data_IF_218537578233
#
_entry.id   IF_218537578233
#
_cell.length_a   1.000
_cell.length_b   1.000
_cell.length_c   1.000
_cell.angle_alpha   90.00
_cell.angle_beta   90.00
_cell.angle_gamma   90.00
#
_symmetry.space_group_name_H-M   'P 1'
#
loop_
_entity.id
_entity.type
_entity.pdbx_description
1 polymer ?
#
# COMPACT_ATOMS: atom_id res chain seq x y z
N UNK A 1 -14.65 3.10 27.95
CA UNK A 1 -13.40 2.97 27.81
C UNK A 1 -13.43 1.77 26.69
N UNK A 2 -13.65 0.55 26.84
CA UNK A 2 -13.54 -0.66 26.15
C UNK A 2 -13.91 -0.31 24.83
N UNK A 3 -15.13 0.45 24.42
CA UNK A 3 -15.52 0.29 22.97
C UNK A 3 -14.70 1.65 22.10
N UNK A 4 -14.09 2.53 22.83
CA UNK A 4 -13.46 3.20 22.50
C UNK A 4 -12.00 2.76 21.75
N UNK A 5 -11.21 2.03 22.87
CA UNK A 5 -10.28 0.96 22.44
C UNK A 5 -10.42 0.04 20.79
N UNK A 6 -11.86 -0.23 21.08
CA UNK A 6 -12.13 -1.37 20.07
C UNK A 6 -12.59 -0.74 18.66
N UNK A 7 -13.34 0.47 19.04
CA UNK A 7 -13.14 1.72 17.65
C UNK A 7 -11.64 1.91 17.20
N UNK A 8 -11.16 2.66 18.01
CA UNK A 8 -9.56 2.74 17.66
C UNK A 8 -8.84 1.53 16.88
N UNK A 9 -8.89 0.50 17.55
CA UNK A 9 -7.85 -0.75 16.85
C UNK A 9 -8.95 -1.17 15.46
N UNK A 10 -10.03 -0.76 15.24
CA UNK A 10 -10.67 -1.31 14.20
C UNK A 10 -10.13 -0.13 12.86
N UNK A 11 -10.22 1.00 12.81
CA UNK A 11 -9.77 2.08 12.29
C UNK A 11 -8.54 2.67 12.07
N UNK A 12 -7.31 1.58 12.68
CA UNK A 12 -6.56 1.66 12.33
C UNK A 12 -5.92 0.38 11.64
N UNK A 13 -6.57 -1.13 11.87
CA UNK A 13 -6.26 -1.93 11.49
C UNK A 13 -6.99 -2.01 9.91
N UNK A 14 -8.03 -0.57 9.50
CA UNK A 14 -8.51 -0.22 8.49
C UNK A 14 -7.35 0.45 7.77
N UNK A 15 -6.57 1.51 8.20
CA UNK A 15 -6.18 1.98 7.76
C UNK A 15 -4.42 1.43 7.24
N UNK A 16 -3.76 0.35 8.17
CA UNK A 16 -2.61 -0.40 8.02
C UNK A 16 -3.14 -0.89 6.71
N UNK A 17 -4.65 -2.04 6.69
CA UNK A 17 -4.40 -2.73 5.72
C UNK A 17 -4.95 -2.10 4.15
N UNK A 18 -5.00 -0.35 4.08
CA UNK A 18 -5.43 -0.03 3.00
C UNK A 18 -3.80 0.32 2.69
N UNK A 19 -3.16 0.62 3.24
CA UNK A 19 -1.22 1.09 3.33
C UNK A 19 -0.71 -0.15 2.65
N UNK A 20 -1.08 -1.35 3.26
CA UNK A 20 0.03 -2.85 3.07
C UNK A 20 -0.67 -3.53 1.58
N UNK A 21 -2.31 -2.86 1.23
CA UNK A 21 -2.89 -3.25 0.25
C UNK A 21 -2.20 -2.68 -1.13
N UNK A 22 -2.22 -1.68 -0.86
CA UNK A 22 -1.44 -0.59 -2.29
C UNK A 22 -0.39 -0.95 -2.37
N UNK A 23 0.75 -1.07 -1.28
CA UNK A 23 1.80 -1.83 -1.62
C UNK A 23 1.91 -3.18 -2.04
N UNK A 24 1.13 -4.20 -1.93
CA UNK A 24 1.36 -5.48 -2.46
C UNK A 24 0.92 -5.88 -3.58
N UNK A 25 0.17 -4.69 -4.48
CA UNK A 25 -0.47 -4.65 -5.59
C UNK A 25 0.97 -3.80 -6.60
N UNK A 26 2.01 -3.22 -5.65
CA UNK A 26 2.62 -2.47 -7.05
C UNK A 26 3.21 -3.41 -7.48
N UNK A 27 4.11 -4.69 -7.20
CA UNK A 27 4.08 -5.36 -8.90
C UNK A 27 3.98 -5.82 -9.61
N UNK A 28 2.55 -6.08 -9.38
CA UNK A 28 1.49 -6.32 -10.42
C UNK A 28 0.99 -5.57 -11.33
N UNK A 29 0.75 -4.08 -10.78
CA UNK A 29 0.82 -3.01 -11.70
C UNK A 29 2.06 -2.79 -12.74
N UNK A 30 3.23 -3.37 -12.25
CA UNK A 30 4.70 -2.85 -13.03
C UNK A 30 4.33 -3.69 -13.90
N UNK A 31 4.05 -5.27 -13.84
CA UNK A 31 3.75 -6.34 -14.94
C UNK A 31 2.86 -6.09 -15.78
N UNK A 32 1.68 -5.62 -15.30
CA UNK A 32 0.67 -4.96 -16.19
C UNK A 32 1.02 -3.95 -17.29
N UNK A 33 2.42 -3.29 -17.00
CA UNK A 33 2.66 -2.37 -18.33
C UNK A 33 2.65 -0.94 -17.49
N UNK A 34 2.38 -0.70 -16.16
CA UNK A 34 1.93 0.44 -15.57
C UNK A 34 3.70 1.08 -15.10
N UNK A 35 3.60 2.66 -15.41
CA UNK A 35 4.98 3.34 -14.89
C UNK A 35 5.02 3.49 -13.38
N UNK A 36 6.01 3.63 -12.53
CA UNK A 36 6.44 3.89 -11.62
C UNK A 36 5.69 5.11 -11.16
N UNK A 37 5.74 6.53 -12.16
CA UNK A 37 5.01 7.26 -11.98
C UNK A 37 3.61 7.52 -11.43
N UNK A 38 2.82 6.69 -12.60
CA UNK A 38 1.46 6.77 -12.58
C UNK A 38 0.75 5.37 -11.62
N UNK A 39 1.88 4.86 -10.88
CA UNK A 39 1.46 3.68 -10.20
C UNK A 39 1.63 4.76 -8.37
N UNK A 40 2.66 5.67 -8.62
CA UNK A 40 2.65 6.33 -7.27
C UNK A 40 1.36 7.62 -7.46
N UNK A 41 1.34 8.03 -8.95
CA UNK A 41 0.04 9.00 -8.56
C UNK A 41 -1.18 8.53 -8.56
N UNK A 42 -1.56 7.12 -8.41
CA UNK A 42 -2.72 6.31 -8.49
C UNK A 42 -3.17 5.74 -7.19
N UNK A 43 -1.99 5.11 -6.80
CA UNK A 43 -1.86 4.65 -5.58
C UNK A 43 -2.42 5.69 -3.78
N UNK A 44 -1.63 7.05 -4.36
CA UNK A 44 -1.25 8.39 -3.57
C UNK A 44 0.19 7.66 -2.73
N UNK A 45 0.79 7.08 -3.68
CA UNK A 45 2.46 6.55 -2.78
C UNK A 45 3.43 7.64 -3.48
N UNK A 46 4.58 7.45 -2.76
CA UNK A 46 5.40 8.39 -3.11
C UNK A 46 6.25 7.58 -4.23
N UNK A 47 7.31 8.13 -4.94
CA UNK A 47 8.31 6.85 -5.81
C UNK A 47 9.09 6.11 -5.08
N UNK A 48 9.98 6.72 -4.00
CA UNK A 48 10.49 5.54 -3.28
C UNK A 48 9.60 4.49 -3.02
N UNK A 49 8.58 4.86 -2.36
CA UNK A 49 7.32 3.50 -2.01
C UNK A 49 7.15 2.74 -2.67
N UNK A 50 7.07 3.04 -3.98
CA UNK A 50 6.81 2.34 -4.90
C UNK A 50 8.18 1.26 -5.48
N UNK A 51 9.25 1.87 -5.30
CA UNK A 51 10.27 1.15 -5.80
C UNK A 51 10.69 0.06 -4.54
N UNK A 52 10.55 0.61 -3.62
CA UNK A 52 10.48 -0.25 -2.22
C UNK A 52 9.65 -1.66 -2.49
N UNK A 53 8.29 -1.28 -2.80
CA UNK A 53 7.61 -2.46 -3.31
C UNK A 53 7.49 -3.13 -4.05
N UNK A 54 8.37 -2.46 -5.25
CA UNK A 54 8.75 -3.71 -6.50
C UNK A 54 9.86 -4.69 -5.94
N UNK A 55 10.90 -4.04 -4.80
CA UNK A 55 11.74 -4.70 -4.93
C UNK A 55 11.47 -6.49 -4.19
N UNK A 56 10.18 -6.39 -3.34
CA UNK A 56 9.56 -7.13 -2.49
C UNK A 56 9.28 -8.71 -2.74
N UNK A 57 9.45 -8.41 -4.91
CA UNK A 57 8.93 -9.76 -5.09
C UNK A 57 9.93 -10.33 -5.78
N UNK A 58 11.07 -10.26 -5.34
CA UNK A 58 12.65 -10.82 -5.57
C UNK A 58 13.27 -12.13 -4.36
N UNK A 59 11.97 -12.74 -4.11
CA UNK A 59 12.47 -13.65 -3.29
C UNK A 59 11.71 -14.96 -3.37
#
# INVERSE_FOLDING_TARGET
MQRLARQEGIEEGRKEGRKEGKQLTVPLLLELGLTVEEIARRLELTVEQVQQAAQHQSN
#
